data_IF_399923927263
#
_entry.id   IF_399923927263
#
_cell.length_a   1.000
_cell.length_b   1.000
_cell.length_c   1.000
_cell.angle_alpha   90.00
_cell.angle_beta   90.00
_cell.angle_gamma   90.00
#
_symmetry.space_group_name_H-M   'P 1'
#
loop_
_entity.id
_entity.type
_entity.pdbx_description
1 polymer ?
#
# COMPACT_ATOMS: atom_id res chain seq x y z
N UNK A 1 -0.50 18.20 44.39
CA UNK A 1 0.59 17.14 43.92
C UNK A 1 0.13 15.70 43.89
N UNK A 2 -0.84 15.34 44.25
CA UNK A 2 -1.45 13.84 44.58
C UNK A 2 -2.12 12.85 43.43
N UNK A 3 -2.66 14.15 42.09
CA UNK A 3 -3.03 13.23 41.19
C UNK A 3 -2.88 12.52 39.99
N UNK A 4 -1.50 13.04 39.62
CA UNK A 4 -0.87 12.75 38.45
C UNK A 4 -0.43 10.67 38.06
N UNK A 5 -0.14 10.05 39.03
CA UNK A 5 0.19 8.37 39.49
C UNK A 5 -1.05 8.08 38.61
N UNK A 6 -2.24 8.22 39.24
CA UNK A 6 -3.31 7.41 39.23
C UNK A 6 -4.29 7.71 38.09
N UNK A 7 -3.94 9.03 37.30
CA UNK A 7 -4.55 9.49 36.29
C UNK A 7 -3.25 8.81 34.86
N UNK A 8 -2.41 8.30 35.11
CA UNK A 8 -1.52 7.98 34.41
C UNK A 8 -2.06 6.37 34.14
N UNK A 9 -1.99 5.47 35.17
CA UNK A 9 -2.86 4.24 35.89
C UNK A 9 -3.98 3.88 34.90
N UNK A 10 -4.76 5.01 35.48
CA UNK A 10 -5.94 5.44 34.36
C UNK A 10 -6.40 4.71 32.95
N UNK A 11 -5.08 5.79 32.42
CA UNK A 11 -4.99 5.66 30.58
C UNK A 11 -4.58 4.42 30.34
N UNK A 12 -3.16 3.93 31.05
CA UNK A 12 -2.56 2.36 30.79
C UNK A 12 -3.75 1.19 30.68
N UNK A 13 -4.68 1.66 31.88
CA UNK A 13 -5.34 0.43 32.23
C UNK A 13 -6.83 0.46 31.02
N UNK A 14 -7.34 2.04 30.94
CA UNK A 14 -8.41 1.86 29.61
C UNK A 14 -7.28 1.60 28.12
N UNK A 15 -6.38 1.66 27.97
CA UNK A 15 -5.73 1.44 26.76
C UNK A 15 -5.75 -0.26 27.16
N UNK A 16 -5.53 -0.57 27.92
CA UNK A 16 -4.91 -2.09 28.06
C UNK A 16 -6.12 -2.84 28.00
N UNK A 17 -7.43 -2.34 28.29
CA UNK A 17 -8.99 -2.86 28.28
C UNK A 17 -9.57 -3.03 26.85
N UNK A 18 -9.16 -1.60 26.16
CA UNK A 18 -9.43 -1.50 24.24
C UNK A 18 -8.67 -2.67 23.19
N UNK A 19 -6.90 -2.60 23.76
CA UNK A 19 -6.34 -3.70 23.57
C UNK A 19 -7.17 -5.08 23.56
N UNK A 20 -7.46 -5.40 24.34
CA UNK A 20 -7.86 -7.04 24.94
C UNK A 20 -9.65 -7.05 23.55
N UNK A 21 -10.07 -5.86 23.88
CA UNK A 21 -11.00 -5.76 23.02
C UNK A 21 -10.94 -5.64 21.64
N UNK A 22 -9.65 -5.79 21.15
CA UNK A 22 -9.40 -6.09 19.34
C UNK A 22 -9.06 -4.30 18.90
N UNK A 23 -8.82 -3.70 19.61
CA UNK A 23 -8.39 -2.54 19.17
C UNK A 23 -7.05 -2.04 18.80
N UNK A 24 -6.33 -1.88 17.25
CA UNK A 24 -5.28 -1.47 17.79
C UNK A 24 -4.56 -0.15 17.97
N UNK A 25 -4.26 0.02 19.79
CA UNK A 25 -3.94 1.19 20.16
C UNK A 25 -2.36 0.55 20.81
N UNK A 26 -1.03 1.81 20.59
CA UNK A 26 -0.40 1.81 21.14
C UNK A 26 -0.10 3.17 22.28
N UNK A 27 0.58 2.95 23.42
CA UNK A 27 0.62 4.01 24.14
C UNK A 27 2.17 4.13 24.01
N UNK A 28 2.60 5.79 23.99
CA UNK A 28 4.09 6.25 23.64
C UNK A 28 4.00 6.80 25.13
N UNK A 29 4.67 5.79 25.45
CA UNK A 29 5.86 6.57 26.81
C UNK A 29 6.69 7.63 26.90
N UNK A 30 6.63 8.94 27.13
CA UNK A 30 7.98 9.38 27.24
C UNK A 30 8.63 9.78 28.24
N UNK A 31 7.81 9.58 29.35
CA UNK A 31 8.64 9.65 30.55
C UNK A 31 9.91 9.54 30.99
N UNK A 32 10.95 8.63 30.33
CA UNK A 32 11.79 7.97 30.41
C UNK A 32 13.19 8.87 28.67
N UNK A 33 12.44 9.27 28.16
CA UNK A 33 12.69 9.73 27.14
C UNK A 33 13.37 11.08 27.25
N UNK A 34 13.21 12.03 28.32
CA UNK A 34 13.70 13.51 28.31
C UNK A 34 14.48 13.42 30.11
N UNK A 35 15.84 14.05 29.74
CA UNK A 35 16.48 14.11 30.88
C UNK A 35 16.42 15.62 31.25
N UNK A 36 16.12 15.70 32.58
CA UNK A 36 15.93 17.16 33.19
C UNK A 36 17.14 17.59 34.14
N UNK A 37 17.16 19.11 33.86
CA UNK A 37 16.60 20.05 33.13
C UNK A 37 16.83 19.83 31.84
N UNK A 38 17.93 19.27 31.35
CA UNK A 38 18.71 19.50 29.93
C UNK A 38 17.69 19.67 28.89
N UNK A 39 17.04 18.55 29.00
CA UNK A 39 16.29 19.07 27.25
C UNK A 39 14.75 19.81 27.76
N UNK A 40 14.75 20.41 28.24
CA UNK A 40 13.79 21.54 28.63
C UNK A 40 14.18 23.38 28.48
N UNK A 41 13.11 24.13 28.12
CA UNK A 41 13.45 25.01 27.82
C UNK A 41 13.37 26.13 28.98
N UNK A 42 12.11 25.32 29.67
CA UNK A 42 12.04 26.39 31.02
C UNK A 42 11.20 24.31 32.04
N UNK A 43 11.27 25.07 33.16
CA UNK A 43 10.35 23.85 33.76
C UNK A 43 9.46 22.70 33.60
N UNK A 44 8.53 23.47 32.00
CA UNK A 44 7.41 22.82 31.65
C UNK A 44 7.71 22.54 30.19
N UNK A 45 8.03 22.95 29.51
CA UNK A 45 8.60 23.06 27.92
C UNK A 45 9.75 22.20 27.59
N UNK A 46 9.77 21.29 26.74
CA UNK A 46 10.72 20.87 26.17
C UNK A 46 11.57 21.17 24.97
N UNK A 47 13.06 21.74 24.85
CA UNK A 47 13.55 22.25 24.36
C UNK A 47 13.69 21.80 22.94
N UNK A 48 14.36 21.91 21.73
CA UNK A 48 14.73 21.50 20.40
C UNK A 48 14.84 20.29 20.56
N UNK A 49 16.16 19.67 21.37
CA UNK A 49 16.66 18.62 22.10
C UNK A 49 15.83 17.52 22.56
N UNK A 50 14.80 18.22 24.07
CA UNK A 50 13.69 17.19 24.16
C UNK A 50 12.84 16.80 22.96
N UNK A 51 12.42 17.99 22.17
CA UNK A 51 11.36 17.76 21.54
C UNK A 51 11.48 16.58 20.37
N UNK A 52 13.36 16.23 19.80
CA UNK A 52 13.83 15.36 18.99
C UNK A 52 13.50 14.13 19.86
N UNK A 53 13.84 13.78 21.29
CA UNK A 53 13.72 12.70 22.00
C UNK A 53 12.42 11.96 22.04
N UNK A 54 11.46 12.92 21.76
CA UNK A 54 9.50 13.10 22.17
C UNK A 54 9.82 12.45 20.67
N UNK A 55 9.78 12.75 19.82
CA UNK A 55 9.71 12.83 18.73
C UNK A 55 10.23 11.01 17.99
N UNK A 56 11.44 10.32 18.68
CA UNK A 56 11.96 9.11 18.46
C UNK A 56 10.76 7.99 18.94
N UNK A 57 10.09 8.65 20.31
CA UNK A 57 9.02 7.92 21.48
C UNK A 57 8.01 7.44 20.40
N UNK A 58 7.31 8.44 19.63
CA UNK A 58 6.20 8.39 19.17
C UNK A 58 6.73 7.84 17.56
N UNK A 59 7.47 7.53 16.99
CA UNK A 59 8.04 6.98 15.91
C UNK A 59 8.30 5.55 15.89
N UNK A 60 8.71 5.39 17.11
CA UNK A 60 8.85 3.92 17.61
C UNK A 60 7.21 3.41 17.77
N UNK A 61 6.48 4.04 18.54
CA UNK A 61 5.20 3.67 18.74
C UNK A 61 4.95 3.46 17.61
N UNK A 62 4.54 4.68 16.49
CA UNK A 62 3.79 4.39 15.03
C UNK A 62 3.97 3.00 14.37
N UNK A 63 5.32 2.86 14.24
CA UNK A 63 5.75 1.78 13.98
C UNK A 63 5.44 0.60 14.35
N UNK A 64 5.17 0.31 15.83
CA UNK A 64 4.72 -1.17 16.07
C UNK A 64 3.71 -0.70 16.31
N UNK A 65 2.47 0.27 16.00
CA UNK A 65 1.10 0.15 15.44
C UNK A 65 0.77 -0.28 14.26
N UNK A 66 1.17 0.52 13.53
CA UNK A 66 1.46 0.02 11.58
C UNK A 66 0.75 -1.31 11.50
N UNK A 67 0.06 -1.40 10.44
CA UNK A 67 -0.02 -2.76 9.96
C UNK A 67 1.05 -3.22 9.77
N UNK A 68 1.41 -4.64 10.02
CA UNK A 68 3.22 -5.17 9.75
C UNK A 68 2.91 -5.21 7.95
N UNK A 69 4.15 -4.34 7.51
CA UNK A 69 4.30 -4.31 6.15
C UNK A 69 3.98 -5.65 5.35
N UNK A 70 2.80 -6.15 4.64
CA UNK A 70 3.23 -7.47 4.30
C UNK A 70 3.26 -6.92 3.09
N UNK A 71 4.13 -7.30 2.12
CA UNK A 71 4.85 -7.01 1.06
C UNK A 71 4.23 -7.92 0.19
N UNK A 72 3.38 -7.34 -0.85
CA UNK A 72 2.41 -8.32 -2.02
C UNK A 72 2.75 -7.97 -2.61
N UNK A 73 3.78 -8.71 -3.59
CA UNK A 73 3.88 -8.90 -4.79
C UNK A 73 2.68 -8.79 -6.15
N UNK A 74 2.73 -8.21 -7.34
CA UNK A 74 1.53 -8.05 -7.78
C UNK A 74 0.98 -9.50 -8.21
N UNK A 75 -0.20 -9.44 -8.65
CA UNK A 75 -0.48 -11.08 -9.26
C UNK A 75 -2.05 -10.79 -9.81
N UNK A 76 -1.82 -11.41 -11.10
CA UNK A 76 -2.91 -11.15 -12.24
C UNK A 76 -3.94 -12.13 -11.64
N UNK A 77 -5.57 -11.53 -11.69
CA UNK A 77 -6.62 -12.53 -11.19
C UNK A 77 -7.84 -12.61 -12.28
N UNK A 78 -7.40 -12.27 -13.44
CA UNK A 78 -8.38 -11.77 -14.40
C UNK A 78 -8.05 -12.94 -15.51
N UNK A 79 -9.18 -13.89 -16.41
CA UNK A 79 -8.68 -14.49 -17.57
C UNK A 79 -8.78 -13.22 -18.81
N UNK A 80 -8.14 -13.44 -19.65
CA UNK A 80 -8.01 -12.84 -20.83
C UNK A 80 -9.39 -13.17 -21.82
N UNK A 81 -9.75 -12.28 -22.63
CA UNK A 81 -10.66 -12.53 -23.51
C UNK A 81 -10.01 -12.63 -25.50
N UNK A 82 -9.73 -14.21 -25.45
CA UNK A 82 -8.67 -15.10 -26.77
C UNK A 82 -9.66 -15.08 -27.77
N UNK A 83 -10.86 -14.26 -27.60
CA UNK A 83 -11.74 -14.11 -29.25
C UNK A 83 -11.79 -12.52 -29.32
N UNK A 84 -11.50 -11.96 -31.14
CA UNK A 84 -12.31 -10.66 -31.28
C UNK A 84 -12.52 -10.71 -32.91
N UNK A 85 -13.26 -9.97 -33.27
CA UNK A 85 -13.81 -10.11 -34.47
C UNK A 85 -12.93 -8.58 -35.55
N UNK A 86 -12.79 -8.25 -36.64
CA UNK A 86 -12.08 -7.94 -37.72
C UNK A 86 -13.03 -6.48 -37.86
N UNK A 87 -12.80 -5.46 -37.43
CA UNK A 87 -13.10 -4.19 -37.31
C UNK A 87 -13.92 -3.82 -36.01
N UNK A 88 -14.60 -4.56 -35.19
CA UNK A 88 -14.95 -4.54 -33.80
C UNK A 88 -14.17 -4.55 -32.54
N UNK A 89 -14.52 -2.93 -32.06
CA UNK A 89 -13.93 -2.49 -31.19
C UNK A 89 -13.31 -4.11 -30.45
N UNK A 90 -12.37 -4.05 -29.59
CA UNK A 90 -11.87 -4.92 -28.48
C UNK A 90 -11.81 -4.19 -27.26
N UNK A 91 -12.51 -4.55 -26.14
CA UNK A 91 -12.14 -4.04 -24.67
C UNK A 91 -12.28 -5.06 -24.09
N UNK A 92 -11.30 -5.06 -23.01
CA UNK A 92 -11.10 -6.09 -21.68
C UNK A 92 -9.96 -5.38 -20.95
N UNK A 93 -10.66 -6.20 -19.37
CA UNK A 93 -9.70 -5.18 -18.24
C UNK A 93 -8.68 -6.61 -17.88
N UNK A 94 -7.14 -5.90 -17.39
CA UNK A 94 -6.67 -7.19 -16.38
C UNK A 94 -6.66 -6.73 -15.18
N UNK A 95 -7.11 -7.48 -14.27
CA UNK A 95 -7.20 -7.50 -13.25
C UNK A 95 -5.99 -8.07 -12.45
N UNK A 96 -5.61 -7.03 -11.92
CA UNK A 96 -4.49 -7.87 -10.43
C UNK A 96 -4.38 -7.12 -9.19
N UNK A 97 -4.23 -7.55 -8.25
CA UNK A 97 -3.53 -7.59 -6.67
C UNK A 97 -2.22 -7.32 -6.16
N UNK A 98 -2.29 -6.91 -5.71
CA UNK A 98 -1.07 -6.60 -5.05
C UNK A 98 -1.37 -5.01 -3.57
N UNK A 99 0.27 -5.07 -2.80
CA UNK A 99 0.22 -4.03 -1.72
C UNK A 99 0.80 -2.77 -2.16
N UNK A 100 0.52 -1.63 -2.46
CA UNK A 100 0.21 -0.65 -3.47
C UNK A 100 -0.47 -1.15 -4.90
N UNK A 101 -1.64 -0.62 -5.22
CA UNK A 101 -2.54 -0.66 -6.85
C UNK A 101 -0.81 -0.85 -7.59
N UNK A 102 -0.80 -2.21 -8.64
CA UNK A 102 0.09 -2.37 -9.25
C UNK A 102 0.12 -0.89 -10.81
N UNK A 103 0.83 -1.14 -11.82
CA UNK A 103 1.10 -0.62 -12.53
C UNK A 103 1.43 -1.40 -13.94
N UNK A 104 0.61 -0.91 -14.80
CA UNK A 104 0.10 -2.07 -16.04
C UNK A 104 1.03 -1.60 -17.22
N UNK A 105 1.63 -2.52 -17.63
CA UNK A 105 2.48 -2.23 -19.00
C UNK A 105 2.42 -3.18 -20.10
N UNK A 106 1.93 -2.60 -21.38
CA UNK A 106 1.50 -3.35 -22.72
C UNK A 106 3.15 -3.71 -22.88
N UNK A 107 3.43 -5.06 -22.62
CA UNK A 107 5.22 -5.43 -23.14
C UNK A 107 4.94 -5.69 -24.93
N UNK A 108 4.17 -6.42 -25.13
CA UNK A 108 3.96 -7.02 -26.99
C UNK A 108 2.50 -7.01 -26.98
N UNK A 109 2.12 -6.84 -28.20
CA UNK A 109 0.85 -6.54 -28.70
C UNK A 109 0.39 -6.03 -29.79
N UNK A 110 -0.33 -6.32 -30.96
CA UNK A 110 -0.53 -5.64 -32.44
C UNK A 110 -0.94 -4.20 -32.11
N UNK A 111 -0.48 -4.16 -33.20
CA UNK A 111 -0.52 -2.26 -33.48
C UNK A 111 -1.91 -2.15 -32.95
N UNK A 112 -1.61 -0.49 -32.57
CA UNK A 112 -2.97 0.48 -32.08
C UNK A 112 -3.56 -0.21 -31.18
N UNK A 113 -3.04 -1.36 -30.45
CA UNK A 113 -3.65 -1.63 -29.19
C UNK A 113 -3.34 -0.76 -28.11
N UNK A 114 -3.92 -0.21 -27.33
CA UNK A 114 -3.64 0.10 -25.97
C UNK A 114 -3.93 -0.29 -24.75
N UNK A 115 -3.05 -0.05 -23.42
CA UNK A 115 -3.25 -0.57 -22.19
C UNK A 115 -3.19 0.91 -21.23
N UNK A 116 -4.55 0.93 -20.74
CA UNK A 116 -4.19 2.30 -19.28
C UNK A 116 -3.62 1.85 -18.33
N UNK A 117 -2.36 2.30 -17.69
CA UNK A 117 -1.38 2.11 -16.96
C UNK A 117 -1.76 1.85 -15.44
N UNK A 118 -2.98 2.47 -14.98
CA UNK A 118 -3.74 2.13 -13.95
C UNK A 118 -5.08 1.32 -13.52
N UNK A 119 -5.62 1.56 -14.81
CA UNK A 119 -6.90 0.59 -14.62
C UNK A 119 -6.86 -0.81 -15.72
N UNK A 120 -5.77 -1.33 -15.95
CA UNK A 120 -5.41 -2.85 -16.80
C UNK A 120 -6.30 -2.35 -17.85
N UNK A 121 -7.19 -1.31 -18.57
CA UNK A 121 -7.91 -1.34 -19.44
C UNK A 121 -7.33 -1.68 -20.71
N UNK A 122 -7.74 -3.01 -21.81
CA UNK A 122 -7.19 -3.28 -22.91
C UNK A 122 -7.97 -2.09 -23.79
N UNK A 123 -7.50 -1.26 -25.10
CA UNK A 123 -8.53 -0.80 -26.04
C UNK A 123 -8.14 -1.30 -27.60
N UNK A 124 -8.79 -1.59 -28.32
CA UNK A 124 -8.08 -2.43 -29.53
C UNK A 124 -9.52 -2.55 -30.79
N UNK A 125 -8.38 -2.05 -31.91
CA UNK A 125 -9.84 -2.56 -33.30
C UNK A 125 -9.16 -3.25 -33.95
N UNK A 126 -8.80 -4.69 -34.30
CA UNK A 126 -8.35 -5.36 -34.78
C UNK A 126 -8.78 -4.90 -36.79
N UNK A 127 -7.81 -4.70 -37.40
CA UNK A 127 -7.64 -4.70 -38.82
C UNK A 127 -7.73 -5.86 -40.03
N UNK A 128 -6.99 -6.55 -39.28
CA UNK A 128 -6.56 -8.25 -39.93
C UNK A 128 -7.59 -9.43 -38.99
N UNK A 129 -7.24 -9.94 -39.83
CA UNK A 129 -7.55 -11.40 -39.02
C UNK A 129 -6.42 -11.83 -38.95
N UNK A 130 -6.28 -13.08 -38.00
CA UNK A 130 -5.01 -13.50 -37.86
C UNK A 130 -5.16 -13.76 -35.70
N UNK A 131 -3.64 -14.12 -35.22
CA UNK A 131 -3.48 -15.01 -34.60
C UNK A 131 -2.59 -13.60 -33.95
N UNK A 132 -2.90 -13.01 -32.50
CA UNK A 132 -1.97 -11.97 -31.84
C UNK A 132 -1.32 -12.05 -30.79
N UNK A 133 -0.16 -12.52 -30.17
CA UNK A 133 0.15 -12.23 -28.86
C UNK A 133 0.58 -10.93 -28.34
N UNK A 134 -0.23 -11.27 -26.87
CA UNK A 134 -0.46 -10.29 -26.05
C UNK A 134 0.36 -10.23 -24.91
N UNK A 135 1.35 -9.54 -24.18
CA UNK A 135 1.84 -9.73 -23.15
C UNK A 135 1.89 -8.29 -22.04
N UNK A 136 1.25 -8.41 -20.82
CA UNK A 136 0.93 -7.16 -20.20
C UNK A 136 1.90 -7.71 -18.78
N UNK A 137 2.35 -6.67 -18.32
CA UNK A 137 3.44 -6.62 -17.15
C UNK A 137 2.62 -5.77 -15.86
N UNK A 138 2.47 -6.33 -14.82
CA UNK A 138 2.12 -6.09 -13.85
C UNK A 138 3.24 -5.84 -12.60
N UNK A 139 3.24 -4.50 -11.84
CA UNK A 139 4.23 -3.69 -10.98
C UNK A 139 4.29 -3.26 -10.36
N UNK A 140 4.69 -3.72 -9.00
CA UNK A 140 4.75 -2.33 -7.98
C UNK A 140 6.14 -2.65 -7.17
N UNK A 141 6.44 -2.02 -6.60
CA UNK A 141 7.48 -2.08 -5.33
C UNK A 141 8.09 -3.66 -5.36
N UNK A 142 7.69 -4.01 -4.88
CA UNK A 142 7.52 -5.55 -4.49
C UNK A 142 7.61 -6.40 -5.63
N UNK A 143 7.62 -6.47 -6.65
CA UNK A 143 7.78 -7.16 -7.69
C UNK A 143 6.88 -7.33 -8.69
N UNK A 144 6.79 -8.02 -9.80
CA UNK A 144 6.24 -8.06 -11.07
C UNK A 144 5.23 -9.10 -11.17
N UNK A 145 4.46 -9.34 -12.40
CA UNK A 145 3.72 -10.90 -13.09
C UNK A 145 3.59 -10.23 -14.23
N UNK A 146 3.54 -11.59 -14.94
CA UNK A 146 3.16 -11.45 -16.38
C UNK A 146 2.00 -11.97 -16.70
N UNK A 147 1.16 -11.68 -17.60
CA UNK A 147 -0.02 -12.34 -17.97
C UNK A 147 0.34 -12.21 -19.49
N UNK A 148 0.65 -13.47 -20.37
CA UNK A 148 0.56 -13.36 -21.92
C UNK A 148 -0.43 -14.71 -22.24
N UNK A 149 -1.13 -14.49 -23.56
CA UNK A 149 -1.93 -14.85 -24.40
C UNK A 149 -1.84 -14.41 -25.37
N UNK A 150 -2.65 -14.82 -26.52
CA UNK A 150 -3.15 -14.91 -27.52
C UNK A 150 -4.26 -14.51 -27.95
N UNK A 151 -4.86 -13.24 -29.23
CA UNK A 151 -6.66 -12.97 -29.19
C UNK A 151 -6.15 -13.56 -30.91
N UNK A 152 -7.08 -14.26 -31.10
CA UNK A 152 -7.58 -15.20 -32.14
C UNK A 152 -8.87 -13.89 -32.73
N UNK A 153 -8.10 -13.40 -33.71
CA UNK A 153 -9.04 -12.63 -34.78
C UNK A 153 -10.04 -13.26 -35.96
N UNK A 154 -11.00 -13.63 -36.17
CA UNK A 154 -11.58 -13.93 -36.99
C UNK A 154 -12.56 -12.90 -37.90
#
# INVERSE_FOLDING_TARGET
MQHYPEFNSNIEAIAQARVSNGDQMLIANHENALVYPEDMVDELHPSSSGSAKMATVWFEALQSLAPAYVPVMPKVTSEPMTDASVGIPYTDEVEAIGWLLPHYTLVEGPPDMSLHPDTGRIAWTPSVVGAFDVTIQVENSEGSDIQDFTINVN
#
